data_IF_595812243954
#
_entry.id   IF_595812243954
#
_cell.length_a   1.000
_cell.length_b   1.000
_cell.length_c   1.000
_cell.angle_alpha   90.00
_cell.angle_beta   90.00
_cell.angle_gamma   90.00
#
_symmetry.space_group_name_H-M   'P 1'
#
loop_
_entity.id
_entity.type
_entity.pdbx_description
1 polymer ?
#
# COMPACT_ATOMS: atom_id res chain seq x y z
N UNK A 1 5.09 -16.07 -3.60
CA UNK A 1 3.61 -15.51 -3.43
C UNK A 1 2.41 -15.92 -3.86
N UNK A 2 2.83 -17.48 -4.09
CA UNK A 2 1.66 -18.60 -4.62
C UNK A 2 0.12 -18.88 -3.78
N UNK A 3 0.53 -18.56 -2.80
CA UNK A 3 -0.76 -18.76 -1.80
C UNK A 3 -1.67 -17.36 -1.55
N UNK A 4 -0.75 -16.36 -1.55
CA UNK A 4 -1.75 -15.02 -1.64
C UNK A 4 -1.82 -14.43 -2.79
N UNK A 5 -2.22 -15.36 -4.29
CA UNK A 5 -2.62 -14.86 -5.39
C UNK A 5 -3.93 -14.57 -4.66
N UNK A 6 -5.02 -15.32 -4.16
CA UNK A 6 -6.10 -15.41 -3.94
C UNK A 6 -6.07 -14.35 -2.50
N UNK A 7 -5.60 -13.49 -1.93
CA UNK A 7 -5.93 -12.77 -0.97
C UNK A 7 -6.76 -11.58 -1.85
N UNK A 8 -7.74 -11.68 -1.24
CA UNK A 8 -9.18 -10.97 -1.60
C UNK A 8 -9.69 -10.49 -0.70
N UNK A 9 -9.89 -10.48 0.02
CA UNK A 9 -10.34 -9.59 1.27
C UNK A 9 -9.93 -8.87 1.26
N UNK A 10 -10.72 -7.29 1.78
CA UNK A 10 -9.74 -5.93 1.93
C UNK A 10 -9.78 -5.72 3.40
N UNK A 11 -9.31 -4.72 4.17
CA UNK A 11 -9.36 -4.16 5.37
C UNK A 11 -11.15 -4.04 5.63
N UNK A 12 -12.51 -3.73 4.51
CA UNK A 12 -13.28 -3.76 4.91
C UNK A 12 -13.50 -4.80 5.01
N UNK A 13 -13.45 -5.83 4.60
CA UNK A 13 -14.11 -7.28 4.90
C UNK A 13 -13.37 -8.05 5.67
N UNK A 14 -12.32 -8.07 5.89
CA UNK A 14 -11.87 -8.90 7.22
C UNK A 14 -10.04 -8.04 8.06
N UNK A 15 -10.68 -6.84 8.57
CA UNK A 15 -9.63 -5.98 8.84
C UNK A 15 -8.62 -6.47 9.77
N UNK A 16 -8.71 -7.78 10.78
CA UNK A 16 -7.83 -8.24 11.31
C UNK A 16 -7.00 -8.87 10.66
N UNK A 17 -7.63 -9.98 9.17
CA UNK A 17 -6.25 -10.96 9.00
C UNK A 17 -5.68 -9.58 7.55
N UNK A 18 -6.26 -8.98 7.67
CA UNK A 18 -5.68 -7.97 6.18
C UNK A 18 -4.73 -6.89 7.49
N UNK A 19 -5.21 -6.74 8.40
CA UNK A 19 -3.75 -6.01 9.09
C UNK A 19 -3.10 -7.03 9.33
N UNK A 20 -2.99 -8.12 9.96
CA UNK A 20 -1.70 -9.26 10.30
C UNK A 20 -1.06 -9.19 9.23
N UNK A 21 -1.43 -9.33 8.27
CA UNK A 21 -0.71 -9.75 6.82
C UNK A 21 -0.12 -8.42 6.56
N UNK A 22 -0.34 -7.19 6.55
CA UNK A 22 0.29 -6.00 6.36
C UNK A 22 1.56 -5.85 7.45
N UNK A 23 0.90 -6.07 8.97
CA UNK A 23 1.94 -6.04 9.65
C UNK A 23 3.64 -6.73 9.45
N UNK A 24 2.89 -8.26 9.39
CA UNK A 24 4.00 -8.62 8.45
C UNK A 24 5.14 -8.06 7.57
N UNK A 25 4.07 -8.07 6.15
CA UNK A 25 4.80 -7.18 4.98
C UNK A 25 5.50 -6.57 5.20
N UNK A 26 5.14 -5.32 6.20
CA UNK A 26 6.01 -4.01 6.78
C UNK A 26 7.29 -4.80 7.16
N UNK A 27 6.99 -6.00 8.12
CA UNK A 27 8.17 -6.10 8.61
C UNK A 27 9.08 -7.04 7.78
N UNK A 28 8.72 -7.58 6.63
CA UNK A 28 9.54 -7.69 5.70
C UNK A 28 10.37 -7.29 4.86
N UNK A 29 9.57 -5.95 4.56
CA UNK A 29 10.29 -4.94 4.01
C UNK A 29 11.30 -3.85 5.07
N UNK A 30 11.36 -4.16 6.20
CA UNK A 30 11.73 -3.18 7.13
C UNK A 30 12.73 -4.47 7.50
N UNK A 31 14.41 -4.92 7.54
CA UNK A 31 15.02 -5.74 7.85
C UNK A 31 15.72 -4.87 8.82
N UNK A 32 15.86 -4.90 10.16
CA UNK A 32 16.39 -5.01 11.37
C UNK A 32 17.95 -4.55 11.32
N UNK A 33 18.78 -5.87 10.45
CA UNK A 33 20.00 -6.38 10.49
C UNK A 33 20.44 -6.06 8.76
N UNK A 34 21.99 -5.97 8.51
CA UNK A 34 22.33 -6.41 7.09
C UNK A 34 22.00 -7.62 6.58
N UNK A 35 21.25 -7.38 5.29
CA UNK A 35 20.59 -8.93 4.97
C UNK A 35 21.87 -9.42 4.24
N UNK A 36 22.23 -10.92 4.27
CA UNK A 36 22.53 -12.04 3.41
C UNK A 36 22.03 -12.38 2.54
N UNK A 37 20.49 -12.15 2.50
CA UNK A 37 19.43 -12.86 2.03
C UNK A 37 18.27 -12.31 1.07
N UNK A 38 17.67 -11.86 0.79
CA UNK A 38 16.77 -10.50 -0.07
C UNK A 38 15.51 -11.43 -0.31
N UNK A 39 15.82 -13.01 -0.21
CA UNK A 39 14.29 -13.76 -0.32
C UNK A 39 13.05 -13.05 0.39
N UNK A 40 13.32 -12.48 1.59
CA UNK A 40 12.19 -11.89 2.44
C UNK A 40 11.77 -10.42 1.87
N UNK A 41 12.54 -9.45 1.59
CA UNK A 41 11.55 -8.22 1.45
C UNK A 41 11.50 -8.20 0.12
N UNK A 42 12.19 -9.25 -0.77
CA UNK A 42 11.56 -9.14 -2.17
C UNK A 42 10.34 -9.67 -1.62
N UNK A 43 9.90 -10.99 -1.73
CA UNK A 43 8.82 -11.86 -1.00
C UNK A 43 7.33 -10.11 -0.71
N UNK A 44 7.77 -9.79 0.54
CA UNK A 44 6.93 -8.50 0.61
C UNK A 44 6.86 -7.30 0.17
N UNK A 45 7.65 -6.95 -1.04
CA UNK A 45 8.07 -5.75 -2.25
C UNK A 45 6.52 -6.55 -2.98
N UNK A 46 6.88 -7.74 -3.36
CA UNK A 46 6.15 -8.08 -4.13
C UNK A 46 4.65 -8.06 -3.67
N UNK A 47 4.04 -8.58 -2.31
CA UNK A 47 3.29 -8.18 -1.81
C UNK A 47 2.02 -6.87 -1.63
N UNK A 48 3.32 -6.06 -1.60
CA UNK A 48 2.25 -4.41 -1.69
C UNK A 48 2.36 -4.80 -3.33
N UNK A 49 3.43 -4.82 -3.92
CA UNK A 49 3.04 -4.26 -5.74
C UNK A 49 1.69 -5.10 -6.03
N UNK A 50 1.08 -6.25 -5.51
CA UNK A 50 0.22 -6.91 -6.06
C UNK A 50 -1.16 -6.72 -5.42
N UNK A 51 -0.98 -5.84 -4.08
CA UNK A 51 -1.95 -6.35 -2.87
C UNK A 51 -2.46 -4.81 -2.32
N UNK A 52 -1.65 -3.91 -2.67
CA UNK A 52 -1.97 -2.26 -2.12
C UNK A 52 -3.41 -2.03 -2.29
N UNK A 53 -4.53 -2.65 -2.74
CA UNK A 53 -5.79 -2.24 -2.99
C UNK A 53 -6.39 -2.97 -1.73
N UNK A 54 -5.97 -4.07 -0.94
CA UNK A 54 -6.00 -4.72 0.19
C UNK A 54 -6.00 -4.24 1.55
N UNK A 55 -4.92 -3.15 1.19
CA UNK A 55 -4.42 -2.38 2.56
C UNK A 55 -4.67 -1.29 3.13
N UNK A 56 -5.94 -0.74 1.91
CA UNK A 56 -6.09 0.97 1.88
C UNK A 56 -5.81 1.89 3.06
N UNK A 57 -6.51 1.70 4.16
CA UNK A 57 -6.79 2.22 5.21
C UNK A 57 -4.79 1.91 6.32
N UNK A 58 -4.91 0.99 6.23
CA UNK A 58 -3.45 0.83 6.61
C UNK A 58 -2.60 1.80 6.55
N UNK A 59 -2.13 1.58 4.76
CA UNK A 59 -1.05 2.30 3.45
C UNK A 59 -1.48 3.82 3.97
N UNK A 60 -2.59 4.07 4.61
CA UNK A 60 -2.47 6.02 4.47
C UNK A 60 -2.04 6.12 5.87
N UNK A 61 -2.20 5.15 7.33
CA UNK A 61 -2.25 5.68 8.53
C UNK A 61 -0.79 5.55 8.43
N UNK A 62 0.11 5.02 7.45
CA UNK A 62 1.83 4.54 7.77
C UNK A 62 1.97 5.11 6.65
N UNK A 63 1.82 5.89 5.61
CA UNK A 63 2.30 6.73 4.49
C UNK A 63 3.81 6.95 4.65
N UNK A 64 3.91 7.85 5.79
CA UNK A 64 5.21 8.58 5.73
C UNK A 64 6.42 7.08 5.73
N UNK A 65 6.61 6.27 7.06
CA UNK A 65 7.43 5.18 7.02
C UNK A 65 7.38 4.49 5.65
N UNK A 66 6.16 4.09 4.71
CA UNK A 66 6.48 2.98 4.11
C UNK A 66 6.92 4.10 2.37
N UNK A 67 6.94 5.12 2.39
CA UNK A 67 7.12 6.07 1.05
C UNK A 67 8.71 5.65 1.52
N UNK A 68 9.14 6.23 2.40
CA UNK A 68 10.31 5.87 2.88
C UNK A 68 11.14 4.74 2.26
N UNK A 69 10.35 3.76 2.93
CA UNK A 69 11.11 2.32 2.94
C UNK A 69 11.18 1.60 1.25
N UNK A 70 9.90 1.98 0.86
CA UNK A 70 10.29 1.67 -0.74
C UNK A 70 10.86 2.18 -1.41
N UNK A 71 10.80 3.59 -1.29
CA UNK A 71 12.09 4.47 -2.05
C UNK A 71 13.26 4.12 -1.85
N UNK A 72 13.85 3.63 -0.36
CA UNK A 72 15.11 3.27 -0.40
C UNK A 72 15.47 1.80 -1.47
N UNK A 73 14.14 1.15 -1.07
CA UNK A 73 14.35 -0.43 -1.97
C UNK A 73 14.49 -0.16 -3.84
N UNK A 74 14.18 1.30 -4.13
CA UNK A 74 14.54 1.98 -5.28
C UNK A 74 15.84 1.80 -5.93
N UNK A 75 16.44 2.79 -4.82
CA UNK A 75 17.91 2.99 -4.86
C UNK A 75 18.76 1.55 -4.72
N UNK A 76 18.12 0.15 -4.42
CA UNK A 76 18.98 -0.93 -3.95
C UNK A 76 20.24 -1.42 -5.10
N UNK A 77 20.93 -1.54 -4.79
CA UNK A 77 21.94 -2.49 -5.43
C UNK A 77 21.50 -3.50 -6.41
N UNK A 78 20.94 -4.16 -6.04
CA UNK A 78 20.37 -5.60 -6.00
C UNK A 78 19.25 -4.95 -7.39
N UNK A 79 19.27 -5.64 -8.82
CA UNK A 79 18.52 -5.19 -9.65
C UNK A 79 17.02 -5.60 -9.78
N UNK A 80 17.28 -6.77 -8.74
CA UNK A 80 15.57 -7.39 -8.82
C UNK A 80 15.12 -6.68 -7.41
N UNK A 81 15.54 -6.53 -6.66
CA UNK A 81 14.99 -5.41 -5.83
C UNK A 81 14.43 -4.28 -6.04
N UNK A 82 15.77 -4.00 -6.46
CA UNK A 82 15.32 -2.75 -7.23
C UNK A 82 13.82 -2.39 -8.08
N UNK A 83 13.97 -3.54 -8.94
CA UNK A 83 12.77 -3.03 -9.44
C UNK A 83 11.25 -3.79 -8.90
N UNK A 84 11.45 -5.05 -7.69
CA UNK A 84 10.37 -4.99 -7.31
C UNK A 84 10.18 -3.95 -6.17
N UNK A 85 10.80 -3.06 -5.75
CA UNK A 85 11.04 -2.01 -5.27
C UNK A 85 9.88 -0.74 -5.78
N UNK A 86 10.40 -0.43 -7.20
CA UNK A 86 9.79 0.19 -8.15
C UNK A 86 8.02 -0.18 -8.10
N UNK A 87 7.33 -1.37 -8.55
CA UNK A 87 6.57 -1.90 -8.72
C UNK A 87 6.03 -2.39 -7.16
N UNK A 88 6.28 -1.90 -6.42
CA UNK A 88 5.94 -1.93 -4.77
C UNK A 88 5.12 -0.43 -4.69
N UNK A 89 5.73 0.63 -4.77
CA UNK A 89 6.38 1.74 -4.55
C UNK A 89 4.82 2.64 -5.80
N UNK A 90 4.80 2.12 -7.25
CA UNK A 90 4.07 2.66 -7.58
C UNK A 90 2.70 1.85 -7.81
N UNK A 91 2.44 0.52 -7.05
CA UNK A 91 1.23 0.15 -6.38
C UNK A 91 0.68 1.02 -5.76
N UNK A 92 1.30 1.66 -4.42
CA UNK A 92 1.44 1.99 -3.46
C UNK A 92 0.93 3.81 -3.79
N UNK A 93 1.61 4.20 -4.39
CA UNK A 93 1.19 5.68 -4.87
C UNK A 93 0.01 5.59 -5.68
N UNK A 94 -0.53 4.79 -6.32
CA UNK A 94 -1.83 4.53 -6.84
C UNK A 94 -3.01 4.14 -5.94
N UNK A 95 -2.51 3.52 -4.92
CA UNK A 95 -3.64 3.15 -3.85
C UNK A 95 -3.79 4.32 -3.38
N UNK A 96 -2.60 5.51 -2.64
CA UNK A 96 -2.78 6.71 -1.92
C UNK A 96 -3.85 7.63 -3.21
N UNK A 97 -3.60 7.75 -4.18
CA UNK A 97 -3.97 8.86 -5.26
C UNK A 97 -5.99 8.03 -4.86
N UNK A 98 -6.25 7.10 -5.28
CA UNK A 98 -7.03 6.80 -5.39
C UNK A 98 -8.16 6.91 -4.00
N UNK A 99 -7.44 6.45 -2.58
CA UNK A 99 -8.09 6.62 -1.14
C UNK A 99 -8.10 7.86 -1.20
N UNK A 100 -7.45 9.11 -1.63
CA UNK A 100 -7.59 10.65 -0.93
C UNK A 100 -8.43 10.67 -2.01
N UNK A 101 -8.80 10.48 -3.36
CA UNK A 101 -9.73 10.91 -4.31
C UNK A 101 -11.39 11.03 -3.91
N UNK A 102 -11.39 9.51 -3.67
CA UNK A 102 -12.30 8.68 -2.78
C UNK A 102 -12.69 9.82 -1.53
N UNK A 103 -12.13 10.05 -0.68
CA UNK A 103 -11.91 10.94 0.76
C UNK A 103 -12.25 12.02 -0.10
N UNK A 104 -11.86 13.12 -0.85
CA UNK A 104 -12.18 13.96 -1.69
C UNK A 104 -13.45 14.41 -1.87
N UNK A 105 -13.67 13.17 -3.04
CA UNK A 105 -15.67 13.21 -3.64
C UNK A 105 -16.44 13.13 -2.77
N UNK A 106 -16.30 11.74 -1.40
CA UNK A 106 -17.32 12.19 0.01
C UNK A 106 -17.60 13.21 0.63
N UNK A 107 -16.11 14.42 0.73
CA UNK A 107 -16.29 15.14 1.00
C UNK A 107 -16.64 16.34 0.53
N UNK A 108 -16.89 16.19 -0.64
CA UNK A 108 -17.60 17.27 -1.62
C UNK A 108 -19.02 16.89 -1.97
N UNK A 109 -19.76 15.27 -1.57
CA UNK A 109 -20.69 15.45 -2.11
C UNK A 109 -21.71 15.18 -1.11
N UNK A 110 -21.14 15.18 0.07
CA UNK A 110 -21.78 14.85 1.42
C UNK A 110 -21.55 16.01 2.46
N UNK A 111 -20.62 16.77 2.44
CA UNK A 111 -20.58 18.04 3.43
C UNK A 111 -20.48 19.84 2.36
N UNK A 112 -20.16 19.31 1.34
CA UNK A 112 -20.99 20.86 0.41
C UNK A 112 -22.39 21.14 0.74
N UNK A 113 -22.83 22.11 1.39
CA UNK A 113 -24.45 22.53 1.29
C UNK A 113 -24.95 22.64 0.00
N UNK A 114 -26.43 21.61 -0.26
CA UNK A 114 -26.99 21.63 -1.56
C UNK A 114 -27.55 23.02 -1.93
N UNK A 115 -26.87 24.25 -1.55
CA UNK A 115 -27.60 25.59 -1.69
C UNK A 115 -26.89 25.77 -3.43
N UNK A 116 -26.69 25.05 -4.10
CA UNK A 116 -26.45 25.66 -5.50
C UNK A 116 -27.19 24.32 -6.74
N UNK A 117 -28.35 23.87 -5.99
CA UNK A 117 -29.03 23.22 -7.18
C UNK A 117 -30.28 23.62 -7.17
N UNK A 118 -30.63 24.85 -6.68
CA UNK A 118 -31.72 25.26 -7.70
C UNK A 118 -31.37 26.86 -8.05
N UNK A 119 -30.84 27.30 -8.80
CA UNK A 119 -31.19 28.31 -9.83
C UNK A 119 -30.30 28.22 -11.10
N UNK A 120 -31.42 27.68 -11.67
CA UNK A 120 -31.64 28.10 -13.99
C UNK A 120 -31.89 27.36 -14.05
#
# INVERSE_FOLDING_TARGET
>A
TALMYNFTKSMDEDPRTSKEIFDFAVKAISPKIDLKRYAVPLAGLHLFSKHAVQFSTCLLDNYDSLFQTMSKWCGHQNAELKKAGHSALDSFLKQMYMCVSTLLLLHWLVLLPRSCRDDT
#
